data_IF_523899411128
#
_entry.id   IF_523899411128
#
_cell.length_a   1.000
_cell.length_b   1.000
_cell.length_c   1.000
_cell.angle_alpha   90.00
_cell.angle_beta   90.00
_cell.angle_gamma   90.00
#
_symmetry.space_group_name_H-M   'P 1'
#
loop_
_entity.id
_entity.type
_entity.pdbx_description
1 polymer ?
#
# COMPACT_ATOMS: atom_id res chain seq x y z
N UNK A 1 -17.40 0.06 -2.69
CA UNK A 1 -16.15 0.23 -1.87
C UNK A 1 -15.06 -0.43 -1.90
N UNK A 2 -13.96 0.67 -1.84
CA UNK A 2 -12.61 -0.02 -2.07
C UNK A 2 -11.93 -0.54 -0.39
N UNK A 3 -11.17 -1.56 -0.59
CA UNK A 3 -10.46 -2.44 0.59
C UNK A 3 -10.34 -1.23 1.56
N UNK A 4 -9.54 -0.37 1.35
CA UNK A 4 -9.32 0.81 2.22
C UNK A 4 -10.30 1.26 3.05
N UNK A 5 -11.21 1.46 2.68
CA UNK A 5 -12.47 2.01 3.50
C UNK A 5 -12.98 0.99 4.19
N UNK A 6 -12.96 -0.22 3.64
CA UNK A 6 -13.26 -1.80 5.11
C UNK A 6 -13.11 -1.38 6.41
N UNK A 7 -11.08 -1.83 6.39
CA UNK A 7 -10.13 -1.92 6.84
C UNK A 7 -10.50 -0.48 8.36
N UNK A 8 -10.60 0.88 7.90
CA UNK A 8 -11.14 1.79 8.14
C UNK A 8 -11.89 1.50 8.94
N UNK A 9 -12.92 1.11 8.59
CA UNK A 9 -14.30 1.30 9.41
C UNK A 9 -14.89 0.14 10.58
N UNK A 10 -13.76 -1.21 9.90
CA UNK A 10 -13.96 -2.64 10.71
C UNK A 10 -12.86 -2.10 11.76
N UNK A 11 -11.52 -2.12 11.65
CA UNK A 11 -10.55 -1.76 13.08
C UNK A 11 -10.82 -0.60 14.33
N UNK A 12 -11.91 -1.31 15.01
CA UNK A 12 -12.05 -0.94 16.40
C UNK A 12 -10.88 -1.58 16.97
N UNK A 13 -10.71 -2.78 16.75
CA UNK A 13 -9.81 -3.42 17.58
C UNK A 13 -8.52 -4.07 16.72
N UNK A 14 -7.68 -3.65 17.23
CA UNK A 14 -6.14 -4.24 16.70
C UNK A 14 -5.68 -5.97 16.86
N UNK A 15 -6.54 -6.93 16.16
CA UNK A 15 -6.26 -8.01 16.61
C UNK A 15 -4.76 -8.49 15.86
N UNK A 16 -4.29 -7.75 14.88
CA UNK A 16 -3.08 -9.04 14.50
C UNK A 16 -2.40 -7.35 14.05
N UNK A 17 -0.84 -7.49 14.48
CA UNK A 17 0.30 -6.62 13.93
C UNK A 17 1.06 -7.45 13.16
N UNK A 18 2.23 -6.61 12.20
CA UNK A 18 2.80 -7.19 11.55
C UNK A 18 4.09 -5.99 11.88
N UNK A 19 5.15 -6.67 11.33
CA UNK A 19 6.04 -5.84 11.44
C UNK A 19 6.87 -6.07 9.94
N UNK A 20 7.08 -5.18 9.00
CA UNK A 20 7.47 -5.48 7.51
C UNK A 20 8.62 -4.62 7.19
N UNK A 21 9.02 -4.87 6.34
CA UNK A 21 10.85 -4.38 5.96
C UNK A 21 10.36 -3.32 4.53
N UNK A 22 10.56 -2.36 4.86
CA UNK A 22 10.27 -1.26 3.86
C UNK A 22 11.50 -1.56 2.26
N UNK A 23 11.48 -2.08 1.04
CA UNK A 23 11.90 -1.91 0.46
C UNK A 23 12.05 -0.66 -0.91
N UNK A 24 13.19 -0.25 -1.42
CA UNK A 24 13.04 0.73 -2.07
C UNK A 24 13.25 0.41 -3.70
N UNK A 25 12.16 1.07 -3.91
CA UNK A 25 11.51 0.69 -5.56
C UNK A 25 10.86 2.17 -6.12
N UNK A 26 10.89 1.93 -7.21
CA UNK A 26 10.16 3.10 -8.06
C UNK A 26 8.83 2.71 -7.99
N UNK A 27 7.54 3.98 -8.26
CA UNK A 27 6.54 3.75 -8.40
C UNK A 27 5.51 2.09 -9.22
N UNK A 28 6.40 2.37 -10.23
CA UNK A 28 5.97 0.70 -11.08
C UNK A 28 6.29 -0.42 -10.68
N UNK A 29 7.90 -0.11 -10.21
CA UNK A 29 7.95 -1.17 -9.20
C UNK A 29 7.49 -2.05 -8.38
N UNK A 30 6.79 -1.10 -7.76
CA UNK A 30 5.34 -1.19 -6.48
C UNK A 30 4.06 -1.70 -7.02
N UNK A 31 3.96 -1.05 -8.30
CA UNK A 31 2.70 -1.92 -9.14
C UNK A 31 2.94 -3.12 -9.22
N UNK A 32 4.16 -3.60 -10.04
CA UNK A 32 4.61 -5.00 -10.33
C UNK A 32 5.00 -5.65 -9.07
N UNK A 33 4.96 -5.14 -7.93
CA UNK A 33 5.34 -6.27 -7.10
C UNK A 33 3.48 -6.49 -5.86
N UNK A 34 2.99 -5.13 -6.47
CA UNK A 34 1.37 -5.57 -5.33
C UNK A 34 0.05 -6.32 -6.64
N UNK A 35 0.53 -6.04 -7.66
CA UNK A 35 -0.12 -7.24 -8.60
C UNK A 35 0.27 -8.78 -8.41
N UNK A 36 1.72 -9.11 -8.10
CA UNK A 36 2.51 -10.19 -8.25
C UNK A 36 1.96 -10.79 -7.09
N UNK A 37 1.55 -10.00 -5.86
CA UNK A 37 1.57 -10.60 -4.39
C UNK A 37 -0.38 -10.37 -4.45
N UNK A 38 -0.75 -10.35 -5.36
CA UNK A 38 -2.59 -10.42 -5.33
C UNK A 38 -3.24 -9.65 -4.30
N UNK A 39 -2.20 -8.42 -3.69
CA UNK A 39 -2.67 -7.00 -3.24
C UNK A 39 -3.64 -6.03 -3.83
N UNK A 40 -4.81 -5.37 -2.89
CA UNK A 40 -5.02 -4.08 -3.11
C UNK A 40 -4.18 -3.16 -2.66
N UNK A 41 -3.47 -3.03 -2.07
CA UNK A 41 -2.37 -1.97 -1.66
C UNK A 41 -0.84 -2.70 -1.48
N UNK A 42 0.25 -1.36 -1.32
CA UNK A 42 1.15 -2.14 -1.03
C UNK A 42 2.12 -0.98 -0.31
N UNK A 43 3.02 -1.41 0.55
CA UNK A 43 3.68 -0.34 1.04
C UNK A 43 5.09 -0.22 0.83
N UNK A 44 5.63 0.66 0.20
CA UNK A 44 7.18 0.59 0.10
C UNK A 44 7.88 2.17 0.34
N UNK A 45 9.50 2.06 -0.13
CA UNK A 45 9.98 3.33 0.34
C UNK A 45 10.19 3.72 -1.30
N UNK A 46 9.74 5.08 -1.68
CA UNK A 46 10.28 5.47 -2.74
C UNK A 46 11.82 5.62 -3.02
N UNK A 47 12.51 5.96 -3.73
CA UNK A 47 13.58 6.61 -4.30
C UNK A 47 13.70 7.81 -3.87
N UNK A 48 13.16 8.68 -3.28
CA UNK A 48 13.03 10.16 -3.11
C UNK A 48 13.55 10.11 -1.07
N UNK A 49 13.22 9.00 -0.32
CA UNK A 49 13.35 8.80 0.61
C UNK A 49 12.03 8.70 1.31
N UNK A 50 11.03 8.66 1.00
CA UNK A 50 9.72 9.06 1.26
C UNK A 50 8.66 7.49 1.24
N UNK A 51 8.13 7.18 2.10
CA UNK A 51 7.51 6.25 2.67
C UNK A 51 6.00 6.26 1.80
N UNK A 52 5.90 5.58 0.99
CA UNK A 52 4.61 5.49 -0.10
C UNK A 52 3.42 4.25 0.11
N UNK A 53 2.38 4.89 -0.17
CA UNK A 53 1.65 3.04 -0.52
C UNK A 53 0.53 3.59 -1.72
N UNK A 54 0.91 2.36 -2.42
CA UNK A 54 0.68 2.34 -3.90
C UNK A 54 -1.10 1.38 -3.46
N UNK A 55 -1.92 1.97 -4.55
CA UNK A 55 -3.22 1.15 -4.07
C UNK A 55 -4.03 1.45 -5.10
N UNK A 56 -4.98 0.40 -5.35
CA UNK A 56 -5.54 -0.43 -7.05
C UNK A 56 -6.80 0.50 -6.40
N UNK A 57 -7.23 1.81 -7.65
CA UNK A 57 -8.47 1.89 -8.09
C UNK A 57 -9.49 1.36 -9.06
N UNK A 58 -10.58 1.74 -9.19
CA UNK A 58 -11.22 1.52 -10.48
C UNK A 58 -10.52 1.23 -11.67
N UNK A 59 -10.45 2.95 -12.32
CA UNK A 59 -9.06 2.96 -13.12
C UNK A 59 -7.87 3.09 -12.52
N UNK A 60 -6.39 2.43 -13.00
CA UNK A 60 -5.20 2.73 -12.75
C UNK A 60 -4.89 2.36 -10.92
N UNK A 61 -4.02 3.58 -10.57
CA UNK A 61 -3.76 3.06 -9.55
C UNK A 61 -3.47 4.80 -9.00
N UNK A 62 -3.27 4.43 -7.54
CA UNK A 62 -3.12 5.75 -6.45
C UNK A 62 -1.65 5.60 -5.52
N UNK A 63 -1.10 7.09 -5.33
CA UNK A 63 -0.05 6.95 -4.49
C UNK A 63 -0.46 7.74 -3.22
N UNK A 64 -0.11 7.02 -2.34
CA UNK A 64 -0.19 8.14 -0.93
C UNK A 64 1.08 8.27 -0.26
N UNK A 65 1.64 9.37 0.17
CA UNK A 65 3.06 9.70 0.57
C UNK A 65 2.82 10.16 1.69
N UNK A 66 3.37 9.34 2.65
CA UNK A 66 3.43 9.48 4.29
C UNK A 66 5.00 10.31 4.46
N UNK A 67 4.00 11.59 5.04
CA UNK A 67 5.06 12.42 5.77
C UNK A 67 4.92 12.51 6.99
#
# INVERSE_FOLDING_TARGET
MDDFDELYYESVDVTRKKSITLNVMTDDEAIVQMEMLGHSFFVYLGIDGETKVIYKRKKGYGVLVCE
#
